data_IF_094652323924
#
_entry.id   IF_094652323924
#
_cell.length_a   1.000
_cell.length_b   1.000
_cell.length_c   1.000
_cell.angle_alpha   90.00
_cell.angle_beta   90.00
_cell.angle_gamma   90.00
#
_symmetry.space_group_name_H-M   'P 1'
#
loop_
_entity.id
_entity.type
_entity.pdbx_description
1 polymer ?
#
# COMPACT_ATOMS: atom_id res chain seq x y z
N UNK A 1 6.92 25.62 -15.44
CA UNK A 1 5.86 26.91 -16.31
C UNK A 1 4.75 27.53 -15.45
N UNK A 2 3.58 26.63 -16.11
CA UNK A 2 2.42 26.71 -15.28
C UNK A 2 1.78 26.53 -13.73
N UNK A 3 3.16 26.00 -13.29
CA UNK A 3 2.41 26.30 -11.75
C UNK A 3 3.02 27.78 -10.92
N UNK A 4 4.80 28.14 -11.44
CA UNK A 4 4.88 29.29 -11.20
C UNK A 4 3.81 30.63 -11.85
N UNK A 5 3.05 30.14 -12.64
CA UNK A 5 3.01 30.96 -13.57
C UNK A 5 1.31 31.28 -12.42
N UNK A 6 0.93 30.30 -11.58
CA UNK A 6 0.08 30.66 -10.66
C UNK A 6 0.02 31.25 -9.53
N UNK A 7 1.93 30.36 -9.22
CA UNK A 7 2.22 31.32 -7.98
C UNK A 7 2.72 32.60 -7.98
N UNK A 8 2.62 33.12 -9.23
CA UNK A 8 2.59 34.89 -9.46
C UNK A 8 1.65 35.22 -9.45
N UNK A 9 0.06 34.51 -10.00
CA UNK A 9 -1.21 35.04 -9.56
C UNK A 9 -1.41 35.12 -8.54
N UNK A 10 -1.52 34.46 -7.85
CA UNK A 10 -1.39 34.47 -6.06
C UNK A 10 -0.08 35.17 -5.04
N UNK A 11 0.87 35.83 -5.60
CA UNK A 11 1.61 36.46 -5.23
C UNK A 11 2.75 35.92 -4.44
N UNK A 12 2.97 34.66 -4.90
CA UNK A 12 4.26 33.67 -4.63
C UNK A 12 5.00 33.48 -5.05
N UNK A 13 6.64 33.40 -3.90
CA UNK A 13 7.68 33.41 -5.08
C UNK A 13 7.59 32.09 -6.32
N UNK A 14 8.46 32.11 -7.38
CA UNK A 14 8.79 31.20 -8.01
C UNK A 14 9.35 29.70 -7.15
N UNK A 15 9.20 28.69 -7.93
CA UNK A 15 10.20 27.42 -7.63
C UNK A 15 11.18 27.32 -8.33
N UNK A 16 12.51 27.16 -8.02
CA UNK A 16 13.12 26.72 -8.84
C UNK A 16 13.24 25.19 -9.63
N UNK A 17 12.74 24.13 -8.72
CA UNK A 17 12.34 23.05 -9.20
C UNK A 17 10.96 22.36 -8.54
N UNK A 18 10.34 21.98 -9.23
CA UNK A 18 8.99 21.45 -8.88
C UNK A 18 8.57 20.60 -7.31
N UNK A 19 10.08 20.26 -7.39
CA UNK A 19 10.25 19.17 -5.80
C UNK A 19 10.04 20.35 -4.80
N UNK A 20 11.05 21.51 -5.01
CA UNK A 20 11.33 22.19 -3.73
C UNK A 20 9.98 22.91 -3.41
N UNK A 21 8.93 22.75 -3.74
CA UNK A 21 7.52 22.65 -2.78
C UNK A 21 7.41 21.73 -1.54
N UNK A 22 7.87 20.48 -1.62
CA UNK A 22 8.20 19.45 -0.80
C UNK A 22 8.99 20.38 0.54
N UNK A 23 9.82 20.58 0.19
CA UNK A 23 10.94 21.53 1.10
C UNK A 23 10.26 22.82 1.82
N UNK A 24 9.03 23.61 0.89
CA UNK A 24 8.47 24.76 1.46
C UNK A 24 7.40 23.84 2.88
N UNK A 25 7.52 22.95 2.98
CA UNK A 25 6.08 22.37 3.69
C UNK A 25 6.45 22.24 5.66
N UNK A 26 5.80 23.08 5.75
CA UNK A 26 5.96 23.13 7.24
C UNK A 26 5.61 21.91 8.01
N UNK A 27 5.37 20.66 7.72
CA UNK A 27 5.28 19.57 7.82
C UNK A 27 5.10 18.34 6.73
N UNK A 28 5.84 17.60 6.88
CA UNK A 28 5.61 16.16 5.99
C UNK A 28 5.06 14.93 6.35
N UNK A 29 3.83 14.67 6.53
CA UNK A 29 3.44 13.47 6.77
C UNK A 29 3.75 12.10 6.28
N UNK A 30 4.44 11.08 7.07
CA UNK A 30 4.51 10.27 6.23
C UNK A 30 3.89 9.09 6.94
N UNK A 31 2.96 8.77 5.37
CA UNK A 31 1.33 7.74 6.08
C UNK A 31 1.85 6.32 6.08
N UNK A 32 3.01 5.68 6.39
CA UNK A 32 3.22 4.53 7.43
C UNK A 32 4.02 4.24 8.39
N UNK A 33 3.99 2.88 8.87
CA UNK A 33 4.50 2.35 9.72
C UNK A 33 6.04 2.84 10.09
N UNK A 34 6.80 3.28 10.72
CA UNK A 34 8.51 3.32 10.70
C UNK A 34 8.69 1.77 10.54
N UNK A 35 8.27 0.81 11.41
CA UNK A 35 8.77 -0.41 11.39
C UNK A 35 8.93 -0.69 9.75
N UNK A 36 7.84 -0.43 9.28
CA UNK A 36 7.82 -1.10 7.51
C UNK A 36 9.28 -0.40 6.70
N UNK A 37 9.45 0.61 7.32
CA UNK A 37 10.86 1.30 6.43
C UNK A 37 12.06 1.31 6.77
N UNK A 38 12.44 1.33 6.20
CA UNK A 38 14.85 1.40 6.57
C UNK A 38 14.55 1.91 7.11
N UNK A 39 15.79 1.74 8.41
CA UNK A 39 15.86 2.86 9.53
C UNK A 39 16.87 4.08 8.87
N UNK A 40 16.35 5.28 9.20
CA UNK A 40 16.60 6.73 7.99
C UNK A 40 16.77 7.51 9.25
N UNK A 41 17.13 8.62 9.36
CA UNK A 41 16.80 9.91 9.52
C UNK A 41 15.75 10.57 9.13
N UNK A 42 14.86 11.03 9.40
CA UNK A 42 13.94 11.97 8.92
C UNK A 42 14.23 13.64 8.71
N UNK A 43 13.89 14.04 7.47
CA UNK A 43 14.46 15.49 7.51
C UNK A 43 13.12 16.40 8.76
N UNK A 44 13.59 17.30 9.15
CA UNK A 44 13.21 17.96 9.96
C UNK A 44 11.82 18.06 10.25
N UNK A 45 11.07 18.92 8.68
CA UNK A 45 9.43 18.83 9.23
C UNK A 45 8.99 17.14 9.18
N UNK A 46 9.55 16.18 8.51
CA UNK A 46 9.05 14.49 8.32
C UNK A 46 8.62 14.14 9.54
N UNK A 47 7.57 13.35 9.82
CA UNK A 47 6.80 12.63 10.73
C UNK A 47 6.03 11.25 10.14
N UNK A 48 6.46 10.26 10.85
CA UNK A 48 5.87 9.37 10.58
C UNK A 48 4.19 9.45 11.27
N UNK A 49 3.32 9.25 10.34
CA UNK A 49 1.99 9.57 11.35
C UNK A 49 0.77 8.26 10.51
N UNK A 50 1.00 7.42 10.23
CA UNK A 50 0.34 6.42 9.78
C UNK A 50 0.76 4.70 10.33
N UNK A 51 -0.26 3.92 9.39
CA UNK A 51 -0.70 4.05 8.25
C UNK A 51 -2.59 4.44 7.85
N UNK A 52 -2.90 5.14 7.48
CA UNK A 52 -4.71 4.71 7.16
C UNK A 52 -4.82 3.81 6.24
N UNK A 53 -5.98 3.28 7.32
CA UNK A 53 -6.11 1.37 6.56
C UNK A 53 -7.68 1.72 6.01
N UNK A 54 -8.57 2.50 5.47
CA UNK A 54 -9.91 2.37 5.05
C UNK A 54 -9.61 1.80 3.91
N UNK A 55 -11.23 1.68 3.87
CA UNK A 55 -11.26 0.99 2.15
C UNK A 55 -12.00 2.38 1.59
N UNK A 56 -11.36 2.41 0.08
CA UNK A 56 -12.07 3.30 -0.61
C UNK A 56 -13.78 3.29 -0.79
N UNK A 57 -14.17 4.74 -0.65
CA UNK A 57 -16.05 4.27 -0.69
C UNK A 57 -16.48 3.73 -1.81
N UNK A 58 -15.80 2.85 -2.78
CA UNK A 58 -16.54 2.66 -4.07
C UNK A 58 -16.36 1.05 -3.73
N UNK A 59 -16.08 0.46 -3.16
CA UNK A 59 -15.90 -0.45 -2.82
C UNK A 59 -17.40 -1.09 -2.83
N UNK A 60 -17.54 -2.74 -3.14
CA UNK A 60 -18.80 -3.26 -3.03
C UNK A 60 -18.49 -4.42 -2.23
N UNK A 61 -19.42 -5.45 -1.66
CA UNK A 61 -19.73 -5.65 -0.47
C UNK A 61 -19.18 -7.03 -0.74
N UNK A 62 -18.66 -7.99 -0.05
CA UNK A 62 -17.74 -9.31 -0.89
C UNK A 62 -18.90 -10.24 0.37
N UNK A 63 -18.88 -11.23 0.17
CA UNK A 63 -19.55 -12.39 1.28
C UNK A 63 -18.24 -13.61 0.77
N UNK A 64 -17.52 -14.15 2.05
CA UNK A 64 -16.39 -15.30 1.98
C UNK A 64 -16.71 -16.41 1.77
N UNK A 65 -16.14 -17.22 0.54
CA UNK A 65 -17.04 -18.62 0.44
C UNK A 65 -16.93 -19.44 1.10
N UNK A 66 -17.60 -20.82 1.38
CA UNK A 66 -17.98 -21.24 2.59
C UNK A 66 -16.67 -22.40 2.46
N UNK A 67 -16.01 -23.01 1.73
CA UNK A 67 -15.08 -23.76 1.70
C UNK A 67 -14.01 -23.93 2.39
N UNK A 68 -13.24 -24.47 2.77
CA UNK A 68 -11.65 -24.11 3.74
C UNK A 68 -10.86 -23.83 2.98
N UNK A 69 -10.58 -24.39 1.30
CA UNK A 69 -9.26 -23.87 0.57
C UNK A 69 -8.88 -22.40 1.17
N UNK A 70 -7.56 -22.33 0.81
CA UNK A 70 -6.57 -21.42 1.22
C UNK A 70 -7.04 -19.99 0.27
N UNK A 71 -7.37 -19.18 0.41
CA UNK A 71 -8.21 -17.78 -0.17
C UNK A 71 -6.78 -16.82 -0.82
N UNK A 72 -6.76 -16.49 -2.02
CA UNK A 72 -5.73 -15.60 -2.20
C UNK A 72 -6.58 -14.89 -3.05
N UNK A 73 -6.16 -13.47 -2.49
CA UNK A 73 -6.51 -12.05 -3.07
C UNK A 73 -5.44 -11.50 -4.14
N UNK A 74 -5.84 -10.72 -5.17
CA UNK A 74 -5.26 -10.61 -6.01
C UNK A 74 -5.42 -9.09 -6.38
N UNK A 75 -4.45 -7.91 -6.39
CA UNK A 75 -4.53 -6.72 -6.51
C UNK A 75 -3.51 -6.37 -7.14
N UNK A 76 -3.81 -5.66 -8.27
CA UNK A 76 -2.34 -5.34 -9.17
C UNK A 76 -2.13 -3.68 -9.39
N UNK A 77 -3.19 -3.05 -9.44
CA UNK A 77 -3.69 -1.56 -9.34
C UNK A 77 -4.93 -0.83 -9.31
N UNK A 78 -5.20 0.34 -9.00
CA UNK A 78 -6.90 0.80 -9.11
C UNK A 78 -6.23 1.46 -10.56
N UNK A 79 -5.49 2.10 -11.06
CA UNK A 79 -4.81 3.05 -11.87
C UNK A 79 -4.29 1.56 -13.41
N UNK A 80 -4.41 2.47 -14.44
CA UNK A 80 -3.97 1.34 -15.81
C UNK A 80 -2.18 1.27 -15.88
N UNK A 81 -1.71 -0.05 -15.83
CA UNK A 81 -0.07 0.09 -15.91
C UNK A 81 0.56 -1.24 -16.40
N UNK A 82 -1.13 -1.39 -17.74
CA UNK A 82 -0.47 -2.12 -18.78
C UNK A 82 -0.70 -3.99 -17.82
N UNK A 83 -1.65 -4.10 -16.91
CA UNK A 83 -1.46 -5.13 -15.75
C UNK A 83 -2.22 -6.51 -17.05
N UNK A 84 -3.03 -6.26 -17.50
CA UNK A 84 -4.04 -7.44 -17.97
C UNK A 84 -3.25 -8.77 -18.55
N UNK A 85 -2.69 -8.63 -19.30
CA UNK A 85 -1.46 -10.17 -19.24
C UNK A 85 -0.86 -10.86 -17.86
N UNK A 86 -0.50 -9.80 -17.08
CA UNK A 86 0.11 -10.14 -15.61
C UNK A 86 -1.10 -10.84 -15.00
N UNK A 87 -2.35 -9.88 -14.95
CA UNK A 87 -3.34 -10.92 -14.24
C UNK A 87 -3.66 -12.61 -14.57
N UNK A 88 -3.80 -12.20 -16.18
CA UNK A 88 -4.19 -13.76 -16.86
C UNK A 88 -2.98 -14.94 -16.01
N UNK A 89 -1.68 -14.10 -16.38
CA UNK A 89 -0.75 -15.36 -15.53
C UNK A 89 -0.68 -15.57 -14.48
N UNK A 90 -1.06 -14.66 -13.64
CA UNK A 90 -1.49 -15.15 -12.33
C UNK A 90 -2.59 -15.59 -12.07
N UNK A 91 -3.99 -15.60 -12.49
CA UNK A 91 -4.91 -16.46 -12.67
C UNK A 91 -4.54 -17.91 -12.99
N UNK A 92 -3.70 -18.38 -14.30
CA UNK A 92 -2.90 -19.90 -14.85
C UNK A 92 -2.15 -20.07 -13.58
N UNK A 93 -1.24 -19.13 -13.21
CA UNK A 93 -0.60 -20.06 -11.80
C UNK A 93 -1.76 -20.82 -10.59
N UNK A 94 -2.74 -19.36 -10.39
CA UNK A 94 -3.78 -20.16 -9.16
C UNK A 94 -4.64 -21.21 -9.71
N UNK A 95 -4.67 -21.44 -10.89
CA UNK A 95 -5.73 -22.72 -11.55
C UNK A 95 -4.57 -23.82 -11.25
N UNK A 96 -3.70 -23.70 -10.91
CA UNK A 96 -2.65 -25.25 -10.66
C UNK A 96 -2.35 -25.75 -9.29
N UNK A 97 -3.06 -24.76 -8.55
CA UNK A 97 -3.03 -24.35 -7.22
C UNK A 97 -4.35 -25.19 -6.40
N UNK A 98 -4.54 -25.65 -5.26
CA UNK A 98 -5.62 -25.97 -4.54
C UNK A 98 -5.78 -25.17 -3.73
N UNK A 99 -6.09 -23.79 -4.33
CA UNK A 99 -6.83 -22.37 -3.79
C UNK A 99 -7.92 -21.89 -4.23
N UNK A 100 -8.27 -21.10 -3.46
CA UNK A 100 -9.54 -20.14 -4.25
C UNK A 100 -8.80 -18.51 -4.37
N UNK A 101 -9.18 -18.07 -5.10
CA UNK A 101 -8.52 -16.51 -5.68
C UNK A 101 -10.00 -15.73 -5.68
N UNK A 102 -9.42 -14.36 -5.11
CA UNK A 102 -10.93 -13.26 -5.66
C UNK A 102 -9.71 -12.09 -6.22
N UNK A 103 -10.01 -12.01 -7.40
CA UNK A 103 -8.90 -10.55 -8.40
C UNK A 103 -9.89 -9.92 -8.08
N UNK A 104 -9.46 -8.47 -7.75
CA UNK A 104 -10.00 -7.11 -7.72
C UNK A 104 -9.64 -6.74 -9.23
N UNK A 105 -10.30 -6.35 -10.17
CA UNK A 105 -10.09 -5.53 -10.99
C UNK A 105 -9.50 -4.22 -11.08
N UNK A 106 -10.24 -3.25 -10.15
CA UNK A 106 -10.61 -2.06 -10.24
C UNK A 106 -11.08 -1.33 -11.13
N UNK A 107 -11.40 -0.17 -11.57
CA UNK A 107 -11.50 0.71 -12.84
C UNK A 107 -10.35 0.27 -13.99
N UNK A 108 -9.24 0.02 -13.67
CA UNK A 108 -8.58 -0.26 -15.07
C UNK A 108 -8.63 -1.35 -15.64
N UNK A 109 -9.19 -2.44 -15.34
CA UNK A 109 -9.55 -3.77 -15.97
C UNK A 109 -10.85 -3.66 -16.22
N UNK A 110 -11.60 -4.19 -17.27
CA UNK A 110 -12.92 -5.30 -17.52
C UNK A 110 -12.48 -6.47 -17.06
N UNK A 111 -13.53 -7.03 -15.93
CA UNK A 111 -13.30 -8.48 -15.26
C UNK A 111 -13.32 -9.50 -16.30
N UNK A 112 -14.18 -9.15 -17.33
CA UNK A 112 -14.62 -10.07 -18.59
C UNK A 112 -14.00 -10.55 -19.47
N UNK A 113 -12.18 -9.62 -19.33
CA UNK A 113 -11.28 -9.47 -20.37
C UNK A 113 -10.41 -10.59 -20.28
N UNK A 114 -10.68 -10.98 -18.92
CA UNK A 114 -9.81 -12.13 -18.73
C UNK A 114 -10.45 -13.42 -18.15
N UNK A 115 -9.93 -14.68 -18.56
CA UNK A 115 -10.26 -16.03 -18.20
C UNK A 115 -10.07 -16.63 -17.00
N UNK A 116 -11.29 -16.91 -16.18
CA UNK A 116 -10.91 -17.31 -14.82
C UNK A 116 -11.68 -18.65 -14.70
N UNK A 117 -11.10 -19.79 -13.73
CA UNK A 117 -11.79 -21.29 -13.92
C UNK A 117 -12.74 -20.97 -12.29
N UNK A 118 -13.78 -21.43 -12.06
CA UNK A 118 -14.49 -21.61 -10.98
C UNK A 118 -13.99 -21.40 -9.74
N UNK A 119 -12.83 -21.97 -9.26
CA UNK A 119 -12.52 -21.52 -7.74
C UNK A 119 -11.66 -20.20 -8.25
N UNK A 120 -11.73 -19.20 -8.84
CA UNK A 120 -11.28 -18.16 -9.52
C UNK A 120 -12.29 -16.68 -9.71
N UNK A 121 -12.35 -15.95 -8.53
CA UNK A 121 -13.52 -14.61 -8.86
C UNK A 121 -12.76 -13.74 -9.38
N UNK A 122 -13.07 -13.09 -10.60
CA UNK A 122 -12.92 -11.86 -11.09
C UNK A 122 -14.05 -10.88 -10.85
N UNK A 123 -13.74 -9.62 -10.24
CA UNK A 123 -14.48 -8.33 -9.54
C UNK A 123 -14.21 -7.45 -10.07
N UNK A 124 -15.45 -6.49 -10.10
CA UNK A 124 -14.78 -4.96 -10.44
C UNK A 124 -13.76 -4.44 -9.17
N UNK A 125 -14.57 -4.44 -8.18
CA UNK A 125 -14.04 -4.40 -6.55
C UNK A 125 -14.45 -5.06 -4.94
N UNK A 126 -13.50 -5.37 -4.13
CA UNK A 126 -13.97 -5.68 -3.01
C UNK A 126 -13.58 -4.80 -2.05
N UNK A 127 -14.00 -5.20 -0.50
CA UNK A 127 -13.36 -4.49 0.64
C UNK A 127 -12.23 -5.66 0.76
N UNK A 128 -10.98 -4.82 0.67
CA UNK A 128 -9.99 -5.91 0.90
C UNK A 128 -9.20 -5.95 2.18
N UNK A 129 -9.77 -5.05 3.42
CA UNK A 129 -9.93 -5.07 4.49
C UNK A 129 -10.56 -6.40 5.47
N UNK A 130 -12.44 -6.44 4.69
CA UNK A 130 -12.78 -7.99 5.24
C UNK A 130 -11.95 -9.18 4.13
N UNK A 131 -11.80 -9.31 2.93
CA UNK A 131 -10.93 -9.72 2.38
C UNK A 131 -9.98 -10.66 2.92
N UNK A 132 -9.05 -9.84 3.21
CA UNK A 132 -7.79 -9.71 4.00
C UNK A 132 -8.34 -10.57 5.04
N UNK A 133 -9.46 -10.70 6.41
CA UNK A 133 -9.70 -11.91 6.75
C UNK A 133 -9.59 -13.09 6.61
N UNK A 134 -9.93 -13.47 5.98
CA UNK A 134 -9.94 -14.70 4.98
C UNK A 134 -8.73 -15.19 4.13
N UNK A 135 -8.04 -13.92 4.24
CA UNK A 135 -6.61 -14.64 2.96
C UNK A 135 -5.47 -15.12 3.54
N UNK A 136 -5.00 -16.32 2.69
CA UNK A 136 -3.64 -16.68 3.27
C UNK A 136 -2.57 -16.29 2.46
N UNK A 137 -2.87 -15.57 1.10
CA UNK A 137 -1.58 -14.89 0.27
C UNK A 137 -2.36 -13.75 -0.35
N UNK A 138 -1.37 -12.80 -0.47
CA UNK A 138 -1.98 -11.80 -1.05
C UNK A 138 -0.98 -11.47 -2.42
N UNK A 139 -1.51 -11.49 -3.51
CA UNK A 139 -0.40 -11.14 -4.95
C UNK A 139 -1.09 -9.54 -4.96
N UNK A 140 -0.06 -9.12 -5.14
CA UNK A 140 -0.18 -7.11 -5.11
C UNK A 140 1.52 -6.87 -5.92
N UNK A 141 0.97 -5.65 -6.69
CA UNK A 141 2.19 -4.92 -7.39
C UNK A 141 3.31 -4.48 -6.38
N UNK A 142 3.05 -4.25 -5.19
CA UNK A 142 3.97 -3.33 -4.67
C UNK A 142 3.38 -1.84 -4.08
N UNK A 143 1.94 -1.72 -4.61
CA UNK A 143 1.35 -0.68 -4.27
C UNK A 143 1.06 -0.75 -2.18
N UNK A 144 1.68 0.83 -1.60
CA UNK A 144 2.07 0.65 -0.76
C UNK A 144 0.55 0.41 0.42
N UNK A 145 -0.75 1.11 -0.45
CA UNK A 145 -2.03 0.96 0.74
C UNK A 145 -2.25 -0.85 0.27
N UNK A 146 -1.79 -1.31 -0.28
CA UNK A 146 -2.64 -2.97 -0.34
C UNK A 146 -1.86 -3.84 0.10
N UNK A 147 0.13 -3.56 0.19
CA UNK A 147 1.12 -3.65 1.16
C UNK A 147 0.85 -3.54 2.34
N UNK A 148 0.74 -2.32 3.34
CA UNK A 148 0.35 -1.95 4.74
C UNK A 148 -0.80 -3.14 4.90
N UNK A 149 -2.05 -2.61 4.32
CA UNK A 149 -3.61 -3.66 4.70
C UNK A 149 -3.23 -5.36 4.79
N UNK A 150 -2.69 -5.87 4.06
CA UNK A 150 -1.94 -7.12 3.82
C UNK A 150 -1.10 -7.27 5.00
N UNK A 151 -0.14 -6.68 5.47
CA UNK A 151 0.70 -6.56 6.72
C UNK A 151 -0.48 -6.19 8.00
N UNK A 152 -0.92 -5.75 8.10
CA UNK A 152 -1.77 -5.09 8.93
C UNK A 152 -3.08 -5.99 9.42
N UNK A 153 -3.00 -6.79 8.19
CA UNK A 153 -3.88 -8.59 8.76
C UNK A 153 -3.24 -9.80 8.92
N UNK A 154 -2.40 -9.28 8.78
CA UNK A 154 -1.11 -10.56 8.99
C UNK A 154 -0.69 -11.41 8.00
N UNK A 155 -1.06 -11.53 6.92
CA UNK A 155 -1.21 -11.98 5.63
C UNK A 155 0.04 -11.96 4.69
N UNK A 156 0.71 -12.67 4.72
CA UNK A 156 1.96 -12.70 3.31
C UNK A 156 2.02 -12.83 2.18
N UNK A 157 2.95 -12.14 1.13
CA UNK A 157 2.24 -11.82 -0.24
C UNK A 157 3.66 -12.28 -1.14
N UNK A 158 3.00 -12.24 -2.22
CA UNK A 158 3.30 -11.91 -3.82
C UNK A 158 3.39 -10.81 -4.19
N UNK A 159 4.95 -10.06 -4.14
CA UNK A 159 5.04 -8.57 -4.79
C UNK A 159 5.94 -8.85 -6.50
N UNK A 160 5.13 -7.93 -6.93
CA UNK A 160 4.71 -8.06 -8.21
C UNK A 160 5.11 -6.52 -9.22
N UNK A 161 6.25 -5.84 -8.68
CA UNK A 161 6.49 -4.62 -9.16
C UNK A 161 6.81 -4.31 -10.36
N UNK A 162 5.84 -3.14 -10.97
CA UNK A 162 5.43 -2.19 -12.05
C UNK A 162 5.97 -1.26 -12.40
N UNK A 163 6.33 -0.29 -11.77
CA UNK A 163 7.02 0.86 -11.22
C UNK A 163 7.14 1.95 -10.09
N UNK A 164 7.37 2.78 -10.57
CA UNK A 164 7.10 4.09 -9.33
C UNK A 164 8.08 3.22 -8.08
N UNK A 165 7.02 3.63 -6.97
CA UNK A 165 7.78 2.99 -5.49
C UNK A 165 7.62 1.33 -5.17
N UNK A 166 7.55 0.62 -5.60
CA UNK A 166 6.58 -0.86 -5.78
C UNK A 166 8.00 -1.38 -5.36
N UNK A 167 9.25 -1.41 -6.22
CA UNK A 167 10.10 -2.11 -5.79
C UNK A 167 10.99 -2.43 -4.48
N UNK A 168 10.68 -1.02 -4.31
CA UNK A 168 11.12 -0.81 -2.61
C UNK A 168 10.28 -1.30 -1.95
N UNK A 169 9.09 -1.00 -1.84
CA UNK A 169 8.09 -1.95 -1.12
C UNK A 169 8.73 -3.47 -1.32
N UNK A 170 8.69 -4.03 -2.47
CA UNK A 170 8.50 -5.05 -2.06
C UNK A 170 9.76 -5.69 -1.59
N UNK A 171 11.32 -4.52 -1.88
CA UNK A 171 12.50 -4.88 -0.96
C UNK A 171 12.17 -4.76 0.44
N UNK A 172 11.22 -3.72 0.84
CA UNK A 172 10.86 -3.90 2.45
C UNK A 172 10.45 -5.09 2.96
N UNK A 173 9.56 -5.62 2.26
CA UNK A 173 8.58 -6.99 2.17
C UNK A 173 9.57 -7.75 2.57
N UNK A 174 10.55 -8.21 1.61
CA UNK A 174 10.97 -9.10 1.40
C UNK A 174 12.65 -9.66 2.14
N UNK A 175 13.04 -8.19 2.72
CA UNK A 175 14.14 -8.23 3.77
C UNK A 175 13.40 -8.26 4.84
N UNK A 176 12.31 -8.33 5.35
CA UNK A 176 11.86 -9.25 6.35
C UNK A 176 10.77 -10.10 7.12
N UNK A 177 10.98 -10.81 5.51
CA UNK A 177 10.50 -12.31 5.53
C UNK A 177 9.09 -12.18 5.36
N UNK A 178 8.57 -11.50 5.26
CA UNK A 178 6.96 -11.01 4.90
C UNK A 178 6.59 -11.85 3.81
N UNK A 179 7.31 -12.09 2.47
CA UNK A 179 6.73 -12.24 1.15
C UNK A 179 8.30 -12.15 0.32
N UNK A 180 7.27 -12.70 -0.87
CA UNK A 180 8.46 -13.04 -2.33
C UNK A 180 8.16 -12.04 -3.02
N UNK A 181 9.53 -11.32 -4.20
CA UNK A 181 9.00 -10.38 -5.37
C UNK A 181 9.46 -11.66 -6.63
N UNK A 182 8.48 -11.34 -7.48
CA UNK A 182 8.33 -11.77 -8.66
C UNK A 182 8.23 -10.51 -9.65
N UNK A 183 9.29 -10.96 -10.70
CA UNK A 183 9.29 -9.79 -11.43
C UNK A 183 8.02 -9.89 -12.85
N UNK A 184 7.61 -8.91 -13.09
CA UNK A 184 6.21 -8.61 -13.72
C UNK A 184 5.89 -9.48 -14.85
N UNK A 185 7.02 -9.80 -15.51
CA UNK A 185 7.04 -10.49 -16.65
C UNK A 185 7.40 -12.19 -16.20
N UNK A 186 6.94 -12.42 -14.96
CA UNK A 186 7.24 -13.86 -14.67
C UNK A 186 6.41 -14.59 -15.07
N UNK A 187 6.93 -15.87 -15.74
CA UNK A 187 5.38 -17.36 -16.10
C UNK A 187 4.51 -17.40 -14.76
N UNK A 188 4.05 -18.33 -15.11
CA UNK A 188 2.87 -18.59 -14.61
C UNK A 188 4.02 -19.59 -13.35
N UNK A 189 4.20 -20.24 -13.45
CA UNK A 189 5.03 -21.80 -13.19
C UNK A 189 5.91 -21.16 -11.75
N UNK A 190 6.57 -19.42 -12.37
CA UNK A 190 6.82 -19.17 -11.55
C UNK A 190 6.43 -18.65 -9.96
N UNK A 191 5.18 -18.19 -10.59
CA UNK A 191 3.84 -17.33 -9.72
C UNK A 191 3.76 -18.07 -8.50
N UNK A 192 3.52 -19.86 -9.39
CA UNK A 192 2.68 -20.39 -8.72
C UNK A 192 3.41 -20.81 -7.53
N UNK A 193 5.11 -21.11 -7.44
CA UNK A 193 6.31 -21.46 -6.80
C UNK A 193 6.01 -20.46 -5.68
N UNK A 194 5.78 -19.31 -6.35
CA UNK A 194 6.30 -18.46 -4.88
C UNK A 194 4.87 -18.70 -4.15
N UNK A 195 3.59 -18.55 -4.21
CA UNK A 195 2.59 -18.71 -3.33
C UNK A 195 2.82 -20.21 -2.86
N UNK A 196 2.96 -20.99 -3.48
CA UNK A 196 3.26 -22.16 -2.29
C UNK A 196 4.25 -22.27 -1.65
N UNK A 197 5.73 -21.78 -1.83
CA UNK A 197 6.15 -21.59 -0.88
C UNK A 197 5.95 -20.98 0.22
N UNK A 198 5.39 -19.56 0.35
CA UNK A 198 4.35 -18.85 1.17
C UNK A 198 3.45 -19.74 1.85
N UNK A 199 2.21 -20.59 1.17
CA UNK A 199 2.03 -21.50 1.71
C UNK A 199 2.44 -22.62 2.66
N UNK A 200 3.62 -23.08 2.48
CA UNK A 200 4.05 -24.36 3.14
C UNK A 200 5.10 -24.08 3.94
N UNK A 201 5.54 -22.64 4.10
CA UNK A 201 6.50 -22.34 5.26
C UNK A 201 6.14 -21.05 5.89
N UNK A 202 5.57 -21.55 7.35
CA UNK A 202 4.76 -20.96 8.12
C UNK A 202 5.69 -19.27 8.55
N UNK A 203 6.83 -19.41 8.78
CA UNK A 203 7.71 -18.23 8.52
C UNK A 203 7.24 -16.58 8.09
N UNK A 204 6.79 -16.82 6.73
CA UNK A 204 6.34 -15.99 6.24
C UNK A 204 5.04 -15.16 6.90
N UNK A 205 4.54 -15.79 7.28
CA UNK A 205 2.99 -15.89 8.28
C UNK A 205 3.15 -15.27 9.31
N UNK A 206 4.66 -15.78 10.25
CA UNK A 206 4.77 -15.13 11.33
C UNK A 206 5.64 -13.98 11.43
N UNK A 207 6.28 -13.54 9.78
CA UNK A 207 7.00 -12.71 9.91
C UNK A 207 5.63 -11.39 9.37
N UNK A 208 4.59 -11.96 8.48
CA UNK A 208 4.45 -10.64 8.49
C UNK A 208 3.11 -10.26 9.41
N UNK A 209 3.17 -10.93 10.22
CA UNK A 209 1.73 -10.78 11.56
C UNK A 209 2.81 -10.16 12.90
N UNK A 210 4.10 -10.49 12.68
CA UNK A 210 4.86 -9.33 13.62
C UNK A 210 5.05 -8.13 13.23
N UNK A 211 5.32 -8.11 11.91
CA UNK A 211 5.08 -6.52 10.86
C UNK A 211 3.93 -5.99 11.21
N UNK A 212 2.92 -6.79 11.11
CA UNK A 212 1.55 -6.50 11.19
C UNK A 212 0.98 -5.38 12.40
N UNK A 213 1.51 -6.06 13.65
CA UNK A 213 1.43 -5.41 15.25
C UNK A 213 1.89 -4.05 15.08
N UNK A 214 3.61 -4.08 15.00
CA UNK A 214 3.90 -2.62 14.49
C UNK A 214 3.00 -1.47 13.60
N UNK A 215 2.21 -2.25 12.54
CA UNK A 215 1.63 -1.56 11.76
C UNK A 215 0.00 -0.84 12.08
N UNK A 216 -0.43 -1.79 12.92
CA UNK A 216 -1.75 -1.79 13.65
C UNK A 216 -1.29 -0.52 15.06
N UNK A 217 0.04 -0.84 15.96
CA UNK A 217 -0.01 -0.16 16.73
C UNK A 217 0.18 1.43 16.03
N UNK A 218 0.45 1.73 15.30
CA UNK A 218 0.78 3.02 14.47
C UNK A 218 -0.35 3.61 14.01
N UNK A 219 -1.01 2.24 13.06
CA UNK A 219 -2.45 3.14 12.90
C UNK A 219 -3.25 3.68 13.79
N UNK A 220 -3.64 3.00 14.87
CA UNK A 220 -4.48 3.39 16.11
C UNK A 220 -3.48 4.56 16.96
N UNK A 221 -2.71 4.81 16.46
CA UNK A 221 -1.72 5.66 17.46
C UNK A 221 -2.61 7.47 17.10
N UNK A 222 -3.11 7.54 16.74
CA UNK A 222 -3.65 8.96 16.54
C UNK A 222 -2.83 9.80 15.89
N UNK A 223 -1.24 9.71 15.43
CA UNK A 223 -0.62 10.84 15.43
C UNK A 223 -0.63 11.57 14.25
N UNK A 224 -1.67 11.17 13.04
CA UNK A 224 -1.70 12.32 12.07
C UNK A 224 -2.55 12.98 12.72
N UNK A 225 -4.33 12.75 13.13
CA UNK A 225 -4.50 14.20 14.07
C UNK A 225 -4.11 15.00 14.40
N UNK A 226 -3.58 14.50 15.66
CA UNK A 226 -2.50 15.49 16.50
C UNK A 226 -1.26 16.57 15.87
N UNK A 227 -0.75 16.00 14.52
CA UNK A 227 0.16 16.43 13.77
C UNK A 227 -0.76 17.41 12.85
N UNK A 228 -1.65 17.14 12.39
CA UNK A 228 -2.38 17.99 11.74
C UNK A 228 -3.12 19.51 12.12
N UNK A 229 -3.51 19.37 13.97
CA UNK A 229 -3.93 20.31 14.95
C UNK A 229 -2.69 20.68 15.23
N UNK A 230 -1.48 20.58 15.27
CA UNK A 230 -0.66 20.99 15.63
C UNK A 230 -0.18 22.00 14.67
N UNK A 231 -0.61 21.72 13.55
CA UNK A 231 0.22 22.71 12.28
C UNK A 231 -1.31 23.97 12.13
N UNK A 232 -2.46 23.72 12.29
CA UNK A 232 -3.80 24.56 12.57
C UNK A 232 -3.60 25.53 13.54
N UNK A 233 -3.06 24.83 14.45
CA UNK A 233 -3.02 25.90 15.37
C UNK A 233 -1.87 27.04 15.17
N UNK A 234 -2.19 28.37 15.26
CA UNK A 234 -1.42 29.66 15.44
C UNK A 234 -0.36 29.52 16.33
N UNK A 235 1.10 29.34 16.05
CA UNK A 235 2.16 30.07 16.61
C UNK A 235 1.84 30.96 16.90
N UNK A 236 0.60 31.68 18.53
CA UNK A 236 0.84 33.05 18.91
C UNK A 236 2.58 33.38 19.57
N UNK A 237 3.05 34.01 18.63
CA UNK A 237 3.83 34.54 17.90
C UNK A 237 4.22 35.46 19.98
N UNK A 238 5.12 34.65 20.21
CA UNK A 238 6.43 35.20 21.13
C UNK A 238 6.26 36.76 20.66
N UNK A 239 5.47 37.74 21.13
CA UNK A 239 5.93 39.09 21.23
C UNK A 239 6.09 39.31 22.65
N UNK A 240 6.50 38.80 23.05
CA UNK A 240 7.09 39.21 24.66
C UNK A 240 8.43 39.63 24.44
N UNK A 241 9.18 40.25 24.11
CA UNK A 241 10.11 40.93 24.84
C UNK A 241 10.63 42.49 23.94
N UNK A 242 10.45 43.97 24.19
CA UNK A 242 11.06 45.11 24.32
C UNK A 242 10.70 46.20 25.41
N UNK A 243 9.67 45.86 26.68
CA UNK A 243 9.82 46.58 27.63
C UNK A 243 10.80 48.16 27.15
N UNK A 244 11.31 48.86 26.58
CA UNK A 244 12.10 49.72 27.46
C UNK A 244 11.09 51.41 27.15
N UNK A 245 11.33 51.64 28.71
CA UNK A 245 10.99 52.77 29.17
C UNK A 245 12.31 53.74 28.95
N UNK A 246 12.39 54.98 28.07
CA UNK A 246 12.77 56.08 28.71
C UNK A 246 12.82 57.08 27.35
#
# INVERSE_FOLDING_TARGET
>A
PRLNALRADLGLEPLAHFWDQVHQARRELVMTSPDFDFPAKLPAPARYVGPVLDDPTWVQPWTAPSDDDPLVLVGLSSTFQNQDATIQRIIDALATLPVRAIVTAGPALDPTSVHAPANISVVASAPHREVLKHAAVVINHGGHGTVIKALAAGVPMVVMPHGRDQAENATRVTTRGAGIAVKKGAKDQKIAAAVRKILDDPSYRANAERLGEAVRRDAASGALLRELEAVATPQTARLQSSSKPA
#
